data_IF_260169759248
#
_entry.id   IF_260169759248
#
_cell.length_a   1.000
_cell.length_b   1.000
_cell.length_c   1.000
_cell.angle_alpha   90.00
_cell.angle_beta   90.00
_cell.angle_gamma   90.00
#
_symmetry.space_group_name_H-M   'P 1'
#
loop_
_entity.id
_entity.type
_entity.pdbx_description
1 polymer ?
#
# COMPACT_ATOMS: atom_id res chain seq x y z
N UNK A 1 5.77 -8.75 -2.88
CA UNK A 1 5.89 -8.39 -1.83
C UNK A 1 5.44 -6.62 -2.22
N UNK A 2 4.84 -6.00 -1.66
CA UNK A 2 4.61 -4.77 -1.74
C UNK A 2 4.90 -3.95 -0.19
N UNK A 3 4.95 -4.49 0.90
CA UNK A 3 5.01 -3.69 2.14
C UNK A 3 6.46 -4.60 2.90
N UNK A 4 7.02 -3.69 3.93
CA UNK A 4 7.66 -4.52 4.62
C UNK A 4 8.13 -3.66 5.69
N UNK A 5 8.35 -4.19 7.32
CA UNK A 5 8.82 -3.51 8.12
C UNK A 5 10.30 -2.92 8.38
N UNK A 6 10.84 -1.65 8.81
CA UNK A 6 11.99 -1.89 9.00
C UNK A 6 12.94 -2.59 9.67
N UNK A 7 14.27 -2.72 9.42
CA UNK A 7 15.10 -3.91 10.03
C UNK A 7 15.56 -3.80 11.32
N UNK A 8 15.39 -2.32 11.48
CA UNK A 8 15.92 -1.48 12.82
C UNK A 8 14.64 -1.60 13.52
N UNK A 9 15.05 -2.71 14.59
CA UNK A 9 13.94 -2.88 15.80
C UNK A 9 13.35 -1.33 16.34
N UNK A 10 14.29 0.12 16.68
CA UNK A 10 13.52 1.00 17.21
C UNK A 10 12.55 1.62 15.80
N UNK A 11 12.79 0.71 14.66
CA UNK A 11 11.52 1.77 13.76
C UNK A 11 10.12 0.72 13.26
N UNK A 12 10.36 -0.75 13.70
CA UNK A 12 9.05 -1.48 13.76
C UNK A 12 8.09 -1.15 14.41
N UNK A 13 6.89 -0.92 14.05
CA UNK A 13 5.67 -0.63 14.14
C UNK A 13 5.12 -2.21 13.98
N UNK A 14 4.68 -2.77 15.36
CA UNK A 14 4.49 -4.71 15.33
C UNK A 14 2.83 -4.70 14.58
N UNK A 15 2.02 -3.77 14.88
CA UNK A 15 0.29 -3.75 14.07
C UNK A 15 0.59 -2.80 12.35
N UNK A 16 1.91 -2.63 12.57
CA UNK A 16 1.78 -2.19 10.85
C UNK A 16 2.23 -3.45 9.55
N UNK A 17 1.92 -2.88 8.50
CA UNK A 17 2.59 -3.52 7.46
C UNK A 17 3.91 -3.31 7.07
N UNK A 18 4.12 -1.92 7.36
CA UNK A 18 5.60 -1.31 7.23
C UNK A 18 5.03 -0.03 6.12
N UNK A 19 6.61 0.18 5.19
CA UNK A 19 6.85 0.95 4.51
C UNK A 19 6.43 0.73 2.77
N UNK A 20 6.08 1.32 2.38
CA UNK A 20 6.32 0.66 0.81
C UNK A 20 7.52 0.14 0.49
N UNK A 21 7.64 -1.14 -0.79
CA UNK A 21 9.16 -1.59 -1.13
C UNK A 21 9.56 -0.78 -2.17
N UNK A 22 10.47 -0.63 -2.72
CA UNK A 22 10.86 0.40 -3.73
C UNK A 22 10.29 0.09 -5.12
N UNK A 23 10.39 1.16 -5.52
CA UNK A 23 9.70 1.27 -6.64
C UNK A 23 8.22 1.25 -7.10
N UNK A 24 7.26 1.12 -5.26
CA UNK A 24 5.91 1.10 -5.42
C UNK A 24 5.42 2.83 -4.72
N UNK A 25 4.37 3.03 -6.00
CA UNK A 25 3.64 4.20 -5.65
C UNK A 25 2.32 2.97 -5.11
N UNK A 26 1.54 4.16 -3.80
CA UNK A 26 0.26 3.68 -3.41
C UNK A 26 -0.48 4.78 -2.54
N UNK A 27 -2.01 4.81 -3.03
CA UNK A 27 -2.82 5.79 -1.90
C UNK A 27 -3.75 5.18 -1.51
N UNK A 28 -4.12 6.09 -0.39
CA UNK A 28 -5.76 5.33 0.17
C UNK A 28 -6.71 5.93 -0.78
N UNK A 29 -7.79 5.17 -1.21
CA UNK A 29 -8.50 5.89 -2.04
C UNK A 29 -10.32 5.99 -1.07
N UNK A 30 -11.17 6.61 -1.95
CA UNK A 30 -12.47 6.29 -1.24
C UNK A 30 -13.37 5.01 -2.12
N UNK A 31 -13.83 4.20 -1.05
CA UNK A 31 -14.26 2.84 -1.59
C UNK A 31 -15.19 2.69 -2.47
N UNK A 32 -16.28 3.65 -2.62
CA UNK A 32 -17.49 4.09 -3.40
C UNK A 32 -16.73 3.87 -4.95
N UNK A 33 -15.76 4.75 -5.08
CA UNK A 33 -15.51 5.19 -6.42
C UNK A 33 -14.24 4.77 -6.76
N UNK A 34 -12.99 5.08 -6.21
CA UNK A 34 -11.83 4.68 -6.02
C UNK A 34 -10.62 5.49 -6.75
N UNK A 35 -11.66 6.73 -7.01
CA UNK A 35 -11.39 8.12 -7.67
C UNK A 35 -10.27 9.15 -6.87
N UNK A 36 -10.72 9.03 -5.60
CA UNK A 36 -10.03 10.29 -4.61
C UNK A 36 -9.58 10.01 -3.99
N UNK A 37 -8.74 10.36 -3.60
CA UNK A 37 -7.35 10.41 -2.47
C UNK A 37 -7.88 10.53 -1.40
N UNK A 38 -7.58 10.06 0.24
CA UNK A 38 -8.55 10.32 1.12
C UNK A 38 -7.41 10.62 2.09
N UNK A 39 -7.33 11.98 2.80
CA UNK A 39 -6.74 12.21 3.68
C UNK A 39 -6.07 11.29 4.63
N UNK A 40 -4.74 11.75 5.15
CA UNK A 40 -3.65 10.47 6.21
C UNK A 40 -4.77 10.51 7.71
N UNK A 41 -5.30 9.18 7.51
CA UNK A 41 -5.69 8.58 8.86
C UNK A 41 -7.05 8.21 8.41
N UNK A 42 -7.72 8.27 7.32
CA UNK A 42 -9.24 7.99 6.98
C UNK A 42 -8.86 6.35 6.28
N UNK A 43 -10.11 5.70 7.09
CA UNK A 43 -10.23 4.33 5.74
C UNK A 43 -10.43 4.18 5.06
N UNK A 44 -9.98 3.43 3.69
CA UNK A 44 -10.81 3.42 2.65
C UNK A 44 -10.01 2.34 1.55
N UNK A 45 -10.15 1.96 0.64
CA UNK A 45 -9.37 1.30 -0.28
C UNK A 45 -7.68 1.33 -0.54
N UNK A 46 -6.77 0.71 -0.30
CA UNK A 46 -5.58 0.63 -0.41
C UNK A 46 -5.26 0.43 -2.28
N UNK A 47 -4.76 1.16 -3.14
CA UNK A 47 -4.48 0.95 -4.58
C UNK A 47 -3.08 0.80 -4.59
N UNK A 48 -2.55 0.47 -5.29
CA UNK A 48 -0.93 -0.11 -5.39
C UNK A 48 -0.45 0.00 -7.23
N UNK A 49 0.34 0.55 -7.43
CA UNK A 49 1.33 0.47 -8.43
C UNK A 49 2.67 0.21 -8.24
N UNK A 50 3.00 -0.52 -9.14
CA UNK A 50 4.54 -0.77 -9.35
C UNK A 50 5.11 -2.28 -10.12
N UNK A 51 6.35 -2.26 -10.24
CA UNK A 51 6.34 -3.82 -11.14
C UNK A 51 6.40 -5.24 -9.83
N UNK A 52 5.78 -5.14 -9.18
CA UNK A 52 5.47 -6.30 -8.14
C UNK A 52 3.93 -6.68 -8.12
N UNK A 53 3.30 -6.01 -9.13
CA UNK A 53 1.47 -6.21 -9.48
C UNK A 53 1.37 -7.55 -10.84
N UNK A 54 0.44 -8.07 -10.07
CA UNK A 54 0.24 -9.32 -11.38
C UNK A 54 -0.22 -8.51 -12.62
N UNK A 55 0.13 -9.17 -13.66
CA UNK A 55 -0.51 -8.78 -14.88
C UNK A 55 -1.88 -8.78 -15.36
N UNK A 56 -2.77 -9.54 -14.87
CA UNK A 56 -3.95 -9.84 -15.24
C UNK A 56 -4.26 -11.29 -14.25
N UNK A 57 -5.47 -11.32 -14.33
CA UNK A 57 -6.37 -12.90 -14.52
C UNK A 57 -5.96 -13.67 -15.87
N UNK A 58 -5.79 -15.37 -15.30
CA UNK A 58 -5.48 -15.99 -16.45
C UNK A 58 -6.93 -16.40 -17.18
N UNK A 59 -6.98 -16.48 -18.75
CA UNK A 59 -7.87 -16.67 -19.38
C UNK A 59 -8.16 -18.34 -19.51
#
# INVERSE_FOLDING_TARGET
>A
VTHMNPLEEEWVREESIGLPVSDLEQKVVDIETGERELPIGEVGELIVRGPQIMQGYWN
#
